data_IF_276733907920
#
_entry.id   IF_276733907920
#
_cell.length_a   1.000
_cell.length_b   1.000
_cell.length_c   1.000
_cell.angle_alpha   90.00
_cell.angle_beta   90.00
_cell.angle_gamma   90.00
#
_symmetry.space_group_name_H-M   'P 1'
#
loop_
_entity.id
_entity.type
_entity.pdbx_description
1 polymer ?
#
# COMPACT_ATOMS: atom_id res chain seq x y z
N UNK A 1 8.94 -14.18 -9.90
CA UNK A 1 9.01 -15.86 -10.13
C UNK A 1 10.71 -15.38 -10.92
N UNK A 2 11.01 -14.60 -11.94
CA UNK A 2 11.82 -14.72 -13.16
C UNK A 2 13.14 -14.08 -11.84
N UNK A 3 12.82 -13.38 -12.05
CA UNK A 3 14.52 -12.66 -10.88
C UNK A 3 14.74 -13.68 -9.82
N UNK A 4 14.14 -14.26 -9.46
CA UNK A 4 14.38 -15.36 -8.16
C UNK A 4 15.06 -16.79 -8.98
N UNK A 5 14.73 -16.58 -10.00
CA UNK A 5 15.23 -18.00 -10.29
C UNK A 5 16.69 -17.19 -11.01
N UNK A 6 16.75 -15.95 -11.90
CA UNK A 6 17.89 -15.08 -11.88
C UNK A 6 19.11 -15.10 -10.83
N UNK A 7 18.73 -14.90 -9.92
CA UNK A 7 19.65 -14.99 -8.55
C UNK A 7 19.85 -16.23 -7.85
N UNK A 8 19.02 -17.12 -8.12
CA UNK A 8 19.50 -18.54 -8.00
C UNK A 8 20.31 -19.18 -8.71
N UNK A 9 20.45 -18.87 -10.03
CA UNK A 9 21.03 -19.25 -11.13
C UNK A 9 22.31 -18.05 -11.04
N UNK A 10 22.98 -17.46 -10.36
CA UNK A 10 24.03 -16.43 -10.58
C UNK A 10 24.12 -15.71 -11.72
N UNK A 11 22.79 -15.64 -12.45
CA UNK A 11 22.46 -14.79 -13.64
C UNK A 11 22.30 -13.39 -13.13
N UNK A 12 21.86 -13.00 -11.95
CA UNK A 12 22.27 -11.65 -11.12
C UNK A 12 22.62 -11.95 -9.83
N UNK A 13 23.11 -10.91 -9.63
CA UNK A 13 23.71 -10.68 -8.18
C UNK A 13 22.82 -10.21 -7.16
N UNK A 14 21.66 -9.25 -7.37
CA UNK A 14 21.33 -8.78 -6.32
C UNK A 14 19.78 -8.39 -7.40
N UNK A 15 18.90 -7.96 -6.07
CA UNK A 15 17.87 -7.67 -6.96
C UNK A 15 16.35 -7.11 -6.32
N UNK A 16 15.63 -6.44 -6.39
CA UNK A 16 14.69 -5.74 -5.87
C UNK A 16 13.18 -6.64 -5.36
N UNK A 17 12.56 -7.27 -4.70
CA UNK A 17 11.48 -8.32 -4.68
C UNK A 17 10.51 -7.43 -3.05
N UNK A 18 9.34 -8.17 -3.38
CA UNK A 18 8.39 -7.58 -2.58
C UNK A 18 7.73 -9.01 -2.04
N UNK A 19 7.06 -9.21 -0.94
CA UNK A 19 6.14 -10.26 -0.44
C UNK A 19 5.04 -10.43 -2.11
N UNK A 20 4.43 -11.96 -2.14
CA UNK A 20 5.43 -13.24 -1.46
C UNK A 20 6.68 -13.32 -1.56
N UNK A 21 7.14 -12.79 -2.82
CA UNK A 21 8.25 -13.17 -3.52
C UNK A 21 9.42 -13.34 -2.67
N UNK A 22 9.57 -12.73 -1.47
CA UNK A 22 10.76 -12.63 -0.55
C UNK A 22 11.05 -13.43 0.31
N UNK A 23 9.46 -14.41 0.66
CA UNK A 23 9.40 -15.60 1.00
C UNK A 23 10.25 -16.80 0.25
N UNK A 24 9.66 -16.65 -0.83
CA UNK A 24 10.09 -17.60 -1.47
C UNK A 24 11.74 -17.59 -1.95
N UNK A 25 12.32 -16.34 -1.49
CA UNK A 25 13.60 -15.90 -2.27
C UNK A 25 14.30 -16.58 -0.75
N UNK A 26 13.78 -16.59 0.24
CA UNK A 26 14.53 -17.00 1.81
C UNK A 26 14.30 -18.21 1.93
N UNK A 27 13.36 -19.08 1.63
CA UNK A 27 13.17 -20.34 1.50
C UNK A 27 14.35 -21.33 0.71
N UNK A 28 14.73 -20.43 -0.71
CA UNK A 28 15.81 -21.13 -1.51
C UNK A 28 17.16 -20.63 -1.44
N UNK A 29 17.21 -19.70 0.51
CA UNK A 29 18.85 -19.62 1.18
C UNK A 29 18.76 -18.39 0.39
N UNK A 30 18.31 -17.16 -0.51
CA UNK A 30 19.04 -16.01 -0.57
C UNK A 30 18.66 -15.26 0.65
N UNK A 31 19.48 -14.38 0.92
CA UNK A 31 19.62 -13.33 1.50
C UNK A 31 19.06 -12.37 1.44
N UNK A 32 18.12 -11.77 2.20
CA UNK A 32 18.05 -10.24 2.68
C UNK A 32 19.22 -9.10 2.52
N UNK A 33 19.40 -8.45 1.90
CA UNK A 33 20.88 -7.66 2.46
C UNK A 33 20.25 -6.38 3.10
N UNK A 34 18.76 -5.62 2.60
CA UNK A 34 18.13 -4.71 3.41
C UNK A 34 16.83 -4.50 2.99
N UNK A 35 16.16 -4.17 3.85
CA UNK A 35 14.63 -3.62 3.88
C UNK A 35 14.47 -2.67 3.76
N UNK A 36 13.71 -2.02 2.54
CA UNK A 36 13.86 -0.91 1.38
C UNK A 36 12.65 -0.02 2.60
N UNK A 37 11.86 -0.83 3.36
CA UNK A 37 10.75 -0.29 4.25
C UNK A 37 11.86 0.68 5.76
N UNK A 38 12.72 0.11 5.64
CA UNK A 38 13.96 0.47 7.43
C UNK A 38 13.97 1.92 6.51
N UNK A 39 13.98 2.17 5.47
CA UNK A 39 15.19 3.36 4.91
C UNK A 39 14.12 4.84 4.74
N UNK A 40 12.69 4.55 5.08
CA UNK A 40 11.61 5.28 5.34
C UNK A 40 11.22 6.57 4.59
N UNK A 41 11.13 5.93 3.48
CA UNK A 41 11.52 7.07 1.68
C UNK A 41 10.27 7.17 1.99
N UNK A 42 9.55 8.49 1.55
CA UNK A 42 8.12 8.76 1.09
C UNK A 42 7.89 8.51 0.24
N UNK A 43 7.00 7.82 -0.58
CA UNK A 43 6.72 6.81 -1.68
C UNK A 43 5.56 6.79 -1.63
N UNK A 44 4.71 6.92 -2.84
CA UNK A 44 3.40 6.15 -3.33
C UNK A 44 3.53 4.77 -3.58
N UNK A 45 3.31 3.72 -2.74
CA UNK A 45 2.97 2.30 -3.53
C UNK A 45 1.93 2.18 -3.70
N UNK A 46 0.65 2.21 -2.82
CA UNK A 46 -0.64 1.67 -3.32
C UNK A 46 -1.49 3.27 -3.02
N UNK A 47 -2.92 3.82 -3.67
CA UNK A 47 -3.33 4.81 -3.91
C UNK A 47 -4.63 4.53 -4.07
N UNK A 48 -5.55 5.14 -4.00
CA UNK A 48 -6.98 5.06 -4.82
C UNK A 48 -7.20 6.42 -5.61
N UNK A 49 -7.12 5.99 -6.98
CA UNK A 49 -7.34 7.01 -8.10
C UNK A 49 -8.61 7.21 -8.46
N UNK A 50 -9.15 8.94 -8.82
CA UNK A 50 -10.10 8.83 -9.63
C UNK A 50 -9.94 10.40 -10.11
N UNK A 51 -10.72 10.41 -11.25
CA UNK A 51 -11.03 12.12 -11.87
C UNK A 51 -11.59 12.98 -11.43
N UNK A 52 -11.19 14.15 -11.25
CA UNK A 52 -11.47 15.84 -11.46
C UNK A 52 -12.97 15.69 -11.45
N UNK A 53 -13.40 15.27 -12.36
CA UNK A 53 -14.79 15.07 -12.87
C UNK A 53 -15.56 14.35 -11.69
N UNK A 54 -15.03 12.93 -11.56
CA UNK A 54 -16.17 12.27 -10.82
C UNK A 54 -15.96 13.01 -9.25
N UNK A 55 -14.73 13.31 -9.07
CA UNK A 55 -15.08 14.47 -7.83
C UNK A 55 -15.90 15.44 -7.30
N UNK A 56 -15.94 16.46 -8.72
CA UNK A 56 -16.85 17.12 -8.75
C UNK A 56 -18.43 17.06 -9.37
N UNK A 57 -18.73 15.98 -9.61
CA UNK A 57 -20.00 15.69 -9.98
C UNK A 57 -20.32 14.47 -9.14
N UNK A 58 -19.73 13.53 -8.59
CA UNK A 58 -20.65 12.64 -7.84
C UNK A 58 -19.39 12.55 -6.36
N UNK A 59 -19.26 13.44 -5.63
CA UNK A 59 -18.38 13.33 -4.55
C UNK A 59 -19.03 12.84 -3.61
N UNK A 60 -20.45 12.11 -3.49
CA UNK A 60 -21.05 11.60 -2.33
C UNK A 60 -20.53 9.64 -2.24
N UNK A 61 -20.63 9.70 -3.94
CA UNK A 61 -19.56 8.05 -4.14
C UNK A 61 -18.54 7.83 -3.83
N UNK A 62 -17.47 9.49 -3.66
CA UNK A 62 -16.05 9.08 -3.07
C UNK A 62 -16.00 9.06 -1.60
N UNK A 63 -16.92 9.86 -1.39
CA UNK A 63 -17.01 9.76 0.24
C UNK A 63 -17.21 8.40 0.75
N UNK A 64 -18.24 7.82 0.46
CA UNK A 64 -19.29 6.31 0.44
C UNK A 64 -17.74 5.31 0.21
N UNK A 65 -17.10 5.40 -0.90
CA UNK A 65 -16.28 4.23 -1.13
C UNK A 65 -15.03 4.88 -0.17
N UNK A 66 -14.11 5.59 -0.08
CA UNK A 66 -13.84 6.25 1.38
C UNK A 66 -13.75 5.63 2.68
N UNK A 67 -14.75 5.43 2.97
CA UNK A 67 -15.72 5.05 3.50
C UNK A 67 -15.34 3.26 4.08
N UNK A 68 -15.80 2.59 3.35
CA UNK A 68 -15.94 1.39 2.73
C UNK A 68 -13.89 1.18 2.78
N UNK A 69 -13.23 2.25 2.25
CA UNK A 69 -11.68 1.98 1.44
C UNK A 69 -11.04 1.73 3.46
N UNK A 70 -11.83 2.89 4.52
CA UNK A 70 -11.13 3.09 5.59
C UNK A 70 -11.66 2.19 6.54
N UNK A 71 -12.61 1.89 6.53
CA UNK A 71 -13.51 0.58 7.43
C UNK A 71 -12.58 -1.15 6.96
N UNK A 72 -11.98 -1.23 5.69
CA UNK A 72 -10.96 -2.34 5.29
C UNK A 72 -10.06 -2.00 6.09
N UNK A 73 -9.41 -1.12 6.04
CA UNK A 73 -8.31 -0.70 6.73
C UNK A 73 -8.83 -1.55 8.16
N UNK A 74 -9.26 -0.67 9.22
CA UNK A 74 -9.35 -0.75 10.23
C UNK A 74 -9.81 -2.29 10.58
N UNK A 75 -10.26 -3.63 9.57
CA UNK A 75 -10.71 -4.63 10.12
C UNK A 75 -8.90 -5.30 9.99
N UNK A 76 -8.38 -4.94 8.66
CA UNK A 76 -7.16 -5.70 8.17
C UNK A 76 -6.22 -5.27 9.98
N UNK A 77 -6.19 -3.95 10.15
CA UNK A 77 -5.16 -3.07 11.65
C UNK A 77 -5.72 -4.29 12.88
N UNK A 78 -6.89 -4.79 13.14
CA UNK A 78 -7.84 -5.49 14.36
C UNK A 78 -8.05 -6.70 14.47
N UNK A 79 -8.48 -7.47 13.15
CA UNK A 79 -8.46 -8.86 12.91
C UNK A 79 -7.91 -9.26 11.79
N UNK A 80 -7.05 -9.81 12.47
CA UNK A 80 -5.68 -10.46 12.04
C UNK A 80 -6.39 -11.96 10.96
N UNK A 81 -7.27 -12.51 11.70
CA UNK A 81 -7.70 -13.67 11.72
C UNK A 81 -8.64 -13.43 9.98
N UNK A 82 -9.61 -12.59 10.54
CA UNK A 82 -10.20 -12.36 9.14
C UNK A 82 -9.56 -11.76 8.14
N UNK A 83 -8.56 -10.80 8.30
CA UNK A 83 -7.89 -10.88 6.82
C UNK A 83 -6.95 -11.46 6.48
N UNK A 84 -6.16 -12.22 7.13
CA UNK A 84 -5.54 -13.96 6.40
C UNK A 84 -6.40 -14.96 5.80
N UNK A 85 -7.63 -15.04 6.47
CA UNK A 85 -8.79 -15.77 5.49
C UNK A 85 -8.64 -15.21 4.41
N UNK A 86 -9.30 -13.85 4.59
CA UNK A 86 -9.58 -13.02 2.96
C UNK A 86 -8.24 -13.08 2.11
N UNK A 87 -7.10 -12.93 2.65
CA UNK A 87 -6.02 -12.89 2.03
C UNK A 87 -5.70 -14.44 1.23
N UNK A 88 -5.91 -15.42 1.71
CA UNK A 88 -6.26 -16.52 1.73
C UNK A 88 -6.80 -17.26 0.18
N UNK A 89 -7.95 -16.66 0.15
CA UNK A 89 -8.73 -16.29 -0.86
C UNK A 89 -8.46 -15.52 -2.40
N UNK A 90 -7.67 -14.81 -2.21
CA UNK A 90 -7.39 -13.72 -3.14
C UNK A 90 -5.98 -14.18 -3.56
N UNK A 91 -5.29 -15.08 -2.81
CA UNK A 91 -3.87 -15.19 -3.10
C UNK A 91 -3.97 -16.81 -4.00
N UNK A 92 -4.95 -17.21 -3.39
CA UNK A 92 -5.27 -18.54 -3.90
C UNK A 92 -4.35 -19.55 -3.53
N UNK A 93 -4.27 -19.37 -1.93
CA UNK A 93 -3.40 -20.45 -1.38
C UNK A 93 -4.06 -20.45 0.28
N UNK A 94 -3.72 -21.94 0.49
CA UNK A 94 -3.77 -22.32 2.35
C UNK A 94 -2.55 -22.42 2.92
N UNK A 95 -1.44 -21.58 2.93
CA UNK A 95 -0.49 -21.58 3.26
C UNK A 95 -0.27 -20.76 4.21
N UNK A 96 -1.00 -21.29 5.43
CA UNK A 96 -0.94 -20.31 6.81
C UNK A 96 0.07 -19.15 7.04
N UNK A 97 1.01 -19.56 6.91
CA UNK A 97 2.75 -19.60 7.59
C UNK A 97 2.98 -18.34 6.62
N UNK A 98 2.86 -18.61 5.01
CA UNK A 98 3.40 -17.13 4.17
C UNK A 98 1.82 -16.47 4.55
N UNK A 99 0.41 -16.60 4.74
CA UNK A 99 -0.53 -15.41 4.48
C UNK A 99 -0.31 -14.28 5.75
N UNK A 100 0.27 -15.13 7.29
CA UNK A 100 0.83 -14.69 8.08
C UNK A 100 2.01 -13.56 7.98
N UNK A 101 3.24 -14.36 7.27
CA UNK A 101 4.15 -13.02 6.87
C UNK A 101 4.00 -12.16 6.42
N UNK A 102 3.31 -12.38 5.21
CA UNK A 102 2.67 -11.26 4.56
C UNK A 102 1.83 -9.93 4.96
N UNK A 103 1.27 -10.70 6.28
CA UNK A 103 0.42 -9.87 6.34
C UNK A 103 1.13 -8.96 7.57
N UNK A 104 2.34 -9.72 8.18
CA UNK A 104 3.32 -8.80 9.22
C UNK A 104 3.91 -7.64 8.49
N UNK A 105 4.30 -8.35 7.35
CA UNK A 105 5.68 -7.21 6.63
C UNK A 105 4.76 -6.00 6.25
N UNK A 106 3.36 -6.18 5.86
CA UNK A 106 2.38 -5.36 5.23
C UNK A 106 1.19 -4.38 6.15
N UNK A 107 1.12 -5.04 7.52
CA UNK A 107 0.78 -4.24 8.24
C UNK A 107 0.86 -2.97 8.58
N UNK A 108 2.04 -2.75 8.45
CA UNK A 108 2.69 -0.99 9.15
C UNK A 108 2.58 -0.30 7.82
N UNK A 109 1.56 -0.37 6.43
CA UNK A 109 1.58 0.23 5.69
C UNK A 109 0.34 0.93 5.61
N UNK A 110 -0.29 -0.13 6.13
CA UNK A 110 -2.07 0.39 6.61
C UNK A 110 -2.12 1.21 7.41
N UNK A 111 -2.01 2.50 7.02
CA UNK A 111 -2.36 3.74 7.92
C UNK A 111 -3.46 3.85 8.32
N UNK A 112 -3.78 4.36 9.51
CA UNK A 112 -5.32 4.48 9.87
C UNK A 112 -6.29 5.60 9.55
N UNK A 113 -5.77 6.30 9.40
CA UNK A 113 -5.72 7.90 8.26
C UNK A 113 -4.80 7.90 7.14
N UNK A 114 -5.02 7.20 6.38
CA UNK A 114 -4.42 7.20 5.41
C UNK A 114 -3.80 8.21 3.65
N UNK A 115 -3.90 9.33 4.39
CA UNK A 115 -3.83 11.13 4.30
C UNK A 115 -2.50 10.40 2.79
N UNK A 116 -2.54 11.25 1.84
CA UNK A 116 -1.77 11.20 1.25
C UNK A 116 -0.59 12.91 1.46
N UNK A 117 0.68 12.31 1.07
CA UNK A 117 1.77 13.48 1.75
C UNK A 117 2.03 13.99 0.22
N UNK A 118 2.60 15.17 -0.35
CA UNK A 118 3.30 15.96 -0.28
C UNK A 118 4.76 15.73 -1.10
N UNK A 119 5.47 14.97 -0.14
CA UNK A 119 6.64 14.38 -0.34
C UNK A 119 6.67 13.62 -0.95
N UNK A 120 5.70 12.07 -0.42
CA UNK A 120 5.23 10.79 -0.75
C UNK A 120 4.93 11.02 -2.76
N UNK A 121 4.17 12.38 -3.44
CA UNK A 121 3.81 12.87 -4.41
C UNK A 121 5.22 13.12 -5.16
N UNK A 122 5.89 13.99 -4.44
CA UNK A 122 6.91 14.31 -5.19
C UNK A 122 7.96 13.88 -5.62
N UNK A 123 8.50 12.46 -4.93
CA UNK A 123 9.32 11.54 -4.70
C UNK A 123 8.69 10.70 -6.34
N UNK A 124 7.30 10.65 -6.54
CA UNK A 124 6.85 10.22 -7.87
C UNK A 124 7.31 10.63 -9.08
N UNK A 125 7.05 12.17 -8.50
CA UNK A 125 7.05 13.28 -10.07
C UNK A 125 8.86 13.07 -10.30
N UNK A 126 9.74 12.78 -9.29
CA UNK A 126 10.76 13.33 -9.58
C UNK A 126 10.90 12.10 -10.04
N UNK A 127 11.07 10.80 -9.94
CA UNK A 127 11.45 9.87 -11.18
C UNK A 127 10.11 10.04 -11.91
N UNK A 128 9.53 10.24 -12.27
CA UNK A 128 8.69 10.45 -14.05
C UNK A 128 9.81 10.77 -15.10
N UNK A 129 9.25 9.85 -16.12
CA UNK A 129 10.34 9.99 -17.61
C UNK A 129 9.21 10.88 -18.20
N UNK A 130 8.12 11.48 -18.04
CA UNK A 130 7.81 13.14 -18.59
C UNK A 130 8.32 14.10 -17.69
N UNK A 131 9.48 14.79 -18.55
CA UNK A 131 9.80 16.08 -18.47
C UNK A 131 8.92 17.24 -17.45
N UNK A 132 7.66 16.80 -18.36
CA UNK A 132 6.78 17.61 -17.76
C UNK A 132 5.85 17.69 -16.13
N UNK A 133 6.06 15.90 -16.18
CA UNK A 133 5.81 15.67 -14.99
C UNK A 133 6.66 16.55 -13.71
N UNK A 134 7.91 16.00 -13.24
CA UNK A 134 9.01 16.90 -12.94
C UNK A 134 8.64 18.49 -12.11
N UNK A 135 8.08 18.79 -13.24
CA UNK A 135 7.32 20.38 -13.11
C UNK A 135 6.18 20.79 -12.12
N UNK A 136 5.52 19.62 -12.48
CA UNK A 136 4.01 20.01 -12.25
C UNK A 136 4.39 20.21 -9.99
N UNK A 137 2.89 20.92 -9.73
CA UNK A 137 3.19 20.79 -8.17
C UNK A 137 2.09 19.50 -7.65
N UNK A 138 2.97 19.12 -6.94
CA UNK A 138 2.53 17.51 -6.60
C UNK A 138 1.03 18.03 -5.45
N UNK A 139 0.46 18.89 -5.11
CA UNK A 139 -0.72 19.06 -4.42
C UNK A 139 -1.74 19.08 -5.39
N UNK A 140 -1.61 18.82 -6.87
CA UNK A 140 -2.33 19.12 -8.04
C UNK A 140 -3.16 17.56 -8.16
N UNK A 141 -2.05 16.69 -7.69
CA UNK A 141 -2.59 15.13 -7.73
C UNK A 141 -2.98 14.50 -6.28
N UNK A 142 -3.38 15.02 -5.41
CA UNK A 142 -4.05 14.41 -4.32
C UNK A 142 -5.06 15.49 -3.65
N UNK A 143 -6.14 14.76 -2.75
CA UNK A 143 -7.62 15.47 -2.44
C UNK A 143 -7.56 14.91 -1.20
N UNK A 144 -6.96 15.31 0.03
CA UNK A 144 -6.84 15.04 1.23
C UNK A 144 -8.52 15.57 1.80
N UNK A 145 -9.24 16.53 1.22
CA UNK A 145 -10.14 16.53 2.12
C UNK A 145 -11.87 15.66 2.29
N UNK A 146 -11.78 14.53 1.29
CA UNK A 146 -12.59 13.76 1.79
C UNK A 146 -12.18 12.84 3.44
N UNK A 147 -11.33 12.38 3.27
CA UNK A 147 -11.07 11.71 4.53
C UNK A 147 -10.36 12.80 5.51
N UNK A 148 -10.20 13.86 5.85
CA UNK A 148 -10.42 14.50 6.52
C UNK A 148 -11.54 14.70 6.86
N UNK A 149 -12.75 15.38 6.31
CA UNK A 149 -13.81 15.09 6.66
C UNK A 149 -14.78 14.01 7.39
N UNK A 150 -14.19 13.00 6.71
CA UNK A 150 -14.55 11.53 7.82
C UNK A 150 -13.49 11.36 9.17
N UNK A 151 -12.63 12.08 9.06
CA UNK A 151 -11.42 12.17 10.54
C UNK A 151 -12.71 13.21 11.28
N UNK A 152 -12.76 14.50 10.80
CA UNK A 152 -13.77 15.58 11.47
C UNK A 152 -14.43 15.05 11.81
N UNK A 153 -15.80 14.09 11.48
CA UNK A 153 -16.73 13.72 11.68
C UNK A 153 -16.65 12.41 13.13
N UNK A 154 -15.68 12.28 12.95
CA UNK A 154 -15.78 11.13 14.15
C UNK A 154 -15.61 9.95 13.83
N UNK A 155 -16.05 10.04 12.49
CA UNK A 155 -16.19 8.10 11.59
C UNK A 155 -15.03 7.33 11.79
N UNK A 156 -13.44 7.99 11.45
CA UNK A 156 -12.21 7.02 11.61
C UNK A 156 -12.04 6.78 13.14
N UNK A 157 -12.52 7.79 14.29
CA UNK A 157 -12.61 7.18 15.62
C UNK A 157 -13.04 5.97 15.77
N UNK A 158 -14.58 6.23 15.20
CA UNK A 158 -15.24 5.26 15.68
C UNK A 158 -15.12 3.86 15.06
N UNK A 159 -14.35 3.92 14.25
CA UNK A 159 -13.80 2.27 13.94
C UNK A 159 -12.84 1.65 14.65
N UNK A 160 -11.89 2.17 15.21
CA UNK A 160 -11.39 1.81 17.06
C UNK A 160 -11.85 1.75 17.62
N UNK A 161 -12.46 2.44 18.60
CA UNK A 161 -13.80 1.96 19.16
C UNK A 161 -14.31 0.75 19.69
N UNK A 162 -13.74 -0.11 20.35
CA UNK A 162 -14.84 -1.44 21.02
C UNK A 162 -13.88 -1.82 21.94
#
# INVERSE_FOLDING_TARGET
PALVTMLKSGNAQAGLISAPTTFQAQELGLKQIINVTDLNIPFIFVGVATTRKVIQQKPEAVTRYLRGYTEAISIIRRDKETTVKVMGKYMKTDNQKLLEAVYEEHLPVFQRLPLMTKEAVQAVLDVAKNPKAQQMNPEDFFDNSFLQKLDASGFINSLYVR
#
